data_IF_227900601182
#
_entry.id   IF_227900601182
#
_cell.length_a   1.000
_cell.length_b   1.000
_cell.length_c   1.000
_cell.angle_alpha   90.00
_cell.angle_beta   90.00
_cell.angle_gamma   90.00
#
_symmetry.space_group_name_H-M   'P 1'
#
loop_
_entity.id
_entity.type
_entity.pdbx_description
1 polymer ?
#
# COMPACT_ATOMS: atom_id res chain seq x y z
N UNK A 1 18.45 -10.35 0.72
CA UNK A 1 17.78 -10.39 1.40
C UNK A 1 17.24 -11.43 0.70
N UNK A 2 17.19 -12.97 1.48
CA UNK A 2 16.27 -13.53 0.26
C UNK A 2 14.48 -13.96 0.07
N UNK A 3 14.33 -13.97 -1.11
CA UNK A 3 12.71 -14.01 -1.34
C UNK A 3 11.60 -14.68 -0.91
N UNK A 4 12.52 -15.77 -0.24
CA UNK A 4 11.97 -17.34 0.52
C UNK A 4 11.64 -16.61 1.61
N UNK A 5 12.27 -16.06 2.38
CA UNK A 5 11.45 -15.32 3.99
C UNK A 5 10.20 -14.10 3.69
N UNK A 6 10.08 -13.96 2.35
CA UNK A 6 8.74 -13.20 2.24
C UNK A 6 7.54 -14.61 1.71
N UNK A 7 8.32 -15.12 0.87
CA UNK A 7 7.18 -16.40 0.90
C UNK A 7 6.75 -17.13 1.90
N UNK A 8 7.55 -17.59 2.74
CA UNK A 8 7.18 -18.08 4.10
C UNK A 8 6.03 -17.07 5.37
N UNK A 9 6.02 -15.98 4.72
CA UNK A 9 5.41 -14.92 5.44
C UNK A 9 3.51 -15.62 4.90
N UNK A 10 3.64 -16.28 3.53
CA UNK A 10 2.23 -16.84 2.99
C UNK A 10 2.24 -18.34 2.29
N UNK A 11 3.34 -18.94 2.62
CA UNK A 11 3.23 -20.28 1.89
C UNK A 11 2.20 -21.15 2.71
N UNK A 12 0.98 -22.09 2.07
CA UNK A 12 0.24 -22.85 2.22
C UNK A 12 0.44 -23.25 0.85
N UNK A 13 1.52 -25.10 0.54
CA UNK A 13 1.49 -25.40 -0.53
C UNK A 13 0.44 -25.97 -1.27
N UNK A 14 0.73 -26.14 -2.37
CA UNK A 14 -0.50 -26.82 -3.35
C UNK A 14 -1.84 -26.24 -3.18
N UNK A 15 -3.28 -26.99 -3.70
CA UNK A 15 -4.49 -26.70 -3.57
C UNK A 15 -5.29 -26.20 -2.55
N UNK A 16 -4.52 -26.08 -1.64
CA UNK A 16 -5.29 -25.53 -0.16
C UNK A 16 -4.35 -23.80 -0.19
N UNK A 17 -3.74 -23.41 -0.71
CA UNK A 17 -2.84 -22.08 -1.17
C UNK A 17 -3.48 -21.74 -2.78
N UNK A 18 -4.03 -22.10 -3.54
CA UNK A 18 -4.57 -21.81 -4.32
C UNK A 18 -6.20 -21.61 -3.83
N UNK A 19 -7.15 -22.92 -3.58
CA UNK A 19 -8.49 -22.39 -2.86
C UNK A 19 -8.43 -21.11 -1.48
N UNK A 20 -7.21 -21.01 -0.98
CA UNK A 20 -7.31 -19.38 -0.43
C UNK A 20 -7.18 -18.79 -0.83
N UNK A 21 -6.32 -18.55 -1.31
CA UNK A 21 -6.16 -17.08 -2.61
C UNK A 21 -7.38 -16.81 -3.24
N UNK A 22 -7.68 -17.77 -3.64
CA UNK A 22 -9.49 -17.39 -4.39
C UNK A 22 -10.31 -16.60 -3.30
N UNK A 23 -10.66 -17.88 -2.58
CA UNK A 23 -11.77 -17.57 -0.97
C UNK A 23 -11.09 -15.74 -0.60
N UNK A 24 -10.26 -15.51 -0.66
CA UNK A 24 -9.41 -14.46 -0.14
C UNK A 24 -9.73 -13.24 -1.01
N UNK A 25 -9.25 -13.13 -2.30
CA UNK A 25 -9.56 -12.26 -3.39
C UNK A 25 -11.40 -12.07 -3.57
N UNK A 26 -12.24 -13.09 -3.34
CA UNK A 26 -13.66 -13.11 -3.26
C UNK A 26 -14.13 -12.40 -2.11
N UNK A 27 -13.88 -12.69 -1.10
CA UNK A 27 -13.57 -11.80 0.18
C UNK A 27 -13.42 -10.50 0.42
N UNK A 28 -12.70 -10.11 -0.19
CA UNK A 28 -11.67 -8.84 -0.54
C UNK A 28 -12.72 -7.83 -1.24
N UNK A 29 -13.14 -8.45 -2.86
CA UNK A 29 -14.32 -7.87 -3.26
C UNK A 29 -15.54 -7.59 -2.68
N UNK A 30 -16.33 -8.20 -1.93
CA UNK A 30 -17.23 -8.66 -1.21
C UNK A 30 -17.18 -7.52 0.22
N UNK A 31 -15.83 -7.77 0.57
CA UNK A 31 -15.70 -6.41 1.86
C UNK A 31 -15.48 -5.00 1.25
N UNK A 32 -14.94 -4.71 -0.38
CA UNK A 32 -14.47 -3.73 -1.09
C UNK A 32 -16.02 -3.18 -1.52
N UNK A 33 -16.96 -4.16 -1.80
CA UNK A 33 -18.09 -3.71 -2.16
C UNK A 33 -19.18 -3.04 -1.21
N UNK A 34 -19.37 -3.45 -0.08
CA UNK A 34 -19.86 -3.45 1.06
C UNK A 34 -19.38 -2.22 1.80
N UNK A 35 -17.98 -1.54 1.73
CA UNK A 35 -17.87 -0.64 2.33
C UNK A 35 -18.21 0.52 1.50
N UNK A 36 -18.36 0.46 -0.36
CA UNK A 36 -18.82 1.15 -1.14
C UNK A 36 -19.99 1.69 -0.24
N UNK A 37 -21.26 1.53 0.09
CA UNK A 37 -22.63 1.56 0.68
C UNK A 37 -22.58 2.71 1.70
N UNK A 38 -23.72 3.40 1.77
CA UNK A 38 -23.69 4.53 2.59
C UNK A 38 -23.56 4.05 4.09
N UNK A 39 -23.01 4.84 4.65
CA UNK A 39 -22.95 3.82 6.34
C UNK A 39 -22.01 2.90 7.06
N UNK A 40 -21.57 2.38 5.66
CA UNK A 40 -20.28 1.34 6.42
C UNK A 40 -18.81 2.23 6.28
N UNK A 41 -17.91 1.32 6.94
CA UNK A 41 -16.76 1.89 6.74
C UNK A 41 -15.79 2.32 5.92
N UNK A 42 -14.66 3.08 5.95
CA UNK A 42 -14.14 3.13 4.47
C UNK A 42 -13.24 1.55 4.19
N UNK A 43 -12.62 1.45 3.40
CA UNK A 43 -11.99 0.53 3.05
C UNK A 43 -10.26 0.99 3.24
N UNK A 44 -9.91 1.37 4.18
CA UNK A 44 -8.70 1.92 5.32
C UNK A 44 -8.74 0.88 6.29
N UNK A 45 -7.43 0.93 6.43
CA UNK A 45 -7.03 -0.20 7.47
C UNK A 45 -5.80 0.76 8.04
N UNK A 46 -5.44 1.03 9.02
CA UNK A 46 -4.37 1.76 9.77
C UNK A 46 -3.24 0.63 10.20
N UNK A 47 -2.25 1.09 9.49
CA UNK A 47 -1.11 -0.04 9.92
C UNK A 47 -0.68 0.37 11.56
N UNK A 48 0.34 1.58 11.19
CA UNK A 48 0.59 2.15 12.64
C UNK A 48 0.16 3.68 12.66
N UNK A 49 1.13 4.63 13.40
CA UNK A 49 0.09 5.63 13.83
C UNK A 49 0.74 6.70 12.28
N UNK A 50 1.38 6.37 11.33
CA UNK A 50 1.63 7.42 9.98
C UNK A 50 1.13 6.49 9.01
N UNK A 51 0.54 4.92 8.85
CA UNK A 51 0.28 4.72 7.20
C UNK A 51 -1.03 3.69 7.56
N UNK A 52 -1.53 4.16 6.68
CA UNK A 52 -2.66 3.52 6.17
C UNK A 52 -2.40 2.86 4.84
N UNK A 53 -3.47 1.76 4.77
CA UNK A 53 -3.18 0.79 3.66
C UNK A 53 -5.14 0.42 3.11
N UNK A 54 -4.65 0.72 1.61
CA UNK A 54 -6.14 0.62 1.61
C UNK A 54 -6.64 0.55 -0.09
N UNK A 55 -7.80 0.15 0.41
CA UNK A 55 -8.95 0.37 -1.22
C UNK A 55 -9.12 1.91 -1.49
N UNK A 56 -9.50 1.67 -3.41
CA UNK A 56 -10.03 3.25 -3.40
C UNK A 56 -11.00 3.88 -2.50
N UNK A 57 -10.85 5.11 -2.23
CA UNK A 57 -12.10 5.77 -1.93
C UNK A 57 -13.00 6.55 -2.83
N UNK A 58 -14.36 6.68 -2.46
CA UNK A 58 -14.94 7.92 -3.37
C UNK A 58 -15.08 9.09 -3.03
N UNK A 59 -14.88 10.00 -3.86
CA UNK A 59 -14.99 11.32 -3.50
C UNK A 59 -15.55 11.98 -2.42
N UNK A 60 -16.52 11.64 -2.29
CA UNK A 60 -17.84 11.41 -1.66
C UNK A 60 -17.44 11.72 -0.06
N UNK A 61 -16.50 10.96 0.02
CA UNK A 61 -15.52 10.56 1.13
C UNK A 61 -14.34 10.74 1.54
N UNK A 62 -13.86 11.69 1.11
CA UNK A 62 -12.12 11.90 1.22
C UNK A 62 -12.58 12.88 2.33
N UNK A 63 -14.20 13.47 2.93
CA UNK A 63 -13.44 13.63 4.30
C UNK A 63 -13.43 13.52 5.26
N UNK A 64 -13.42 11.87 5.27
CA UNK A 64 -13.40 10.65 6.07
C UNK A 64 -12.39 10.48 5.97
N UNK A 65 -11.46 10.56 4.98
CA UNK A 65 -9.48 10.60 4.96
C UNK A 65 -9.03 11.51 5.91
N UNK A 66 -9.54 13.11 5.55
CA UNK A 66 -9.17 14.08 6.65
C UNK A 66 -9.35 13.94 8.01
N UNK A 67 -10.55 13.51 8.36
CA UNK A 67 -11.17 12.57 9.72
C UNK A 67 -10.08 11.82 10.36
N UNK A 68 -9.65 10.92 9.33
CA UNK A 68 -9.01 9.78 9.79
C UNK A 68 -7.56 10.20 10.43
N UNK A 69 -7.26 11.77 10.11
CA UNK A 69 -5.61 12.27 9.98
C UNK A 69 -4.79 11.97 8.99
N UNK A 70 -5.52 11.85 7.90
CA UNK A 70 -4.41 11.35 6.76
C UNK A 70 -4.27 13.15 5.85
N UNK A 71 -3.15 12.70 5.70
CA UNK A 71 -2.57 14.23 4.69
C UNK A 71 -2.01 13.74 3.61
N UNK A 72 -1.62 12.77 3.27
CA UNK A 72 -0.67 12.64 1.77
C UNK A 72 -1.44 11.33 1.16
N UNK A 73 -1.94 11.35 0.11
CA UNK A 73 -2.47 9.97 -0.62
C UNK A 73 -1.46 9.56 -1.84
N UNK A 74 -0.82 8.10 -1.54
CA UNK A 74 -0.32 7.73 -2.84
C UNK A 74 -1.17 6.16 -3.75
N UNK A 75 -1.79 7.16 -4.38
CA UNK A 75 -2.72 6.24 -5.67
C UNK A 75 -2.22 5.78 -6.46
N UNK A 76 -1.77 3.91 -6.33
CA UNK A 76 -1.09 3.00 -7.50
C UNK A 76 -2.20 2.70 -8.72
N UNK A 77 -3.14 3.51 -8.88
CA UNK A 77 -3.90 2.54 -9.85
C UNK A 77 -3.50 3.43 -11.45
N UNK A 78 -3.71 3.03 -12.42
CA UNK A 78 -3.00 2.93 -13.84
C UNK A 78 -4.51 2.85 -14.34
N UNK A 79 -6.00 2.51 -13.59
CA UNK A 79 -6.64 1.92 -14.11
C UNK A 79 -7.62 3.51 -14.01
N UNK A 80 -7.52 4.47 -13.23
CA UNK A 80 -8.10 5.75 -12.62
C UNK A 80 -6.95 6.37 -11.50
N UNK A 81 -7.77 7.47 -11.44
CA UNK A 81 -6.79 8.37 -10.68
C UNK A 81 -8.08 8.76 -9.59
N UNK A 82 -7.53 9.44 -8.04
CA UNK A 82 -8.21 9.97 -7.00
C UNK A 82 -8.28 11.89 -7.89
N UNK A 83 -9.20 12.47 -7.53
CA UNK A 83 -9.93 14.27 -7.73
C UNK A 83 -8.91 14.75 -7.13
N UNK A 84 -7.23 15.20 -7.94
CA UNK A 84 -6.64 15.65 -6.77
C UNK A 84 -7.30 17.51 -6.60
N UNK A 85 -7.76 17.92 -7.31
CA UNK A 85 -8.42 19.31 -6.78
C UNK A 85 -9.17 18.87 -5.72
N UNK A 86 -10.32 17.89 -5.27
CA UNK A 86 -11.15 17.54 -3.89
C UNK A 86 -10.20 17.08 -3.00
N UNK A 87 -9.25 16.12 -2.87
CA UNK A 87 -8.24 16.00 -1.46
C UNK A 87 -7.52 17.40 -1.39
N UNK A 88 -6.93 18.43 -2.48
CA UNK A 88 -6.31 19.58 -2.22
C UNK A 88 -7.00 20.18 -1.69
N UNK A 89 -8.68 20.46 -1.84
CA UNK A 89 -9.37 21.28 -0.51
C UNK A 89 -9.63 21.01 0.43
N UNK A 90 -9.27 19.77 1.11
CA UNK A 90 -8.84 19.35 2.03
C UNK A 90 -8.14 19.35 2.98
N UNK A 91 -6.63 20.02 2.18
CA UNK A 91 -5.42 19.85 2.58
C UNK A 91 -4.85 18.67 2.29
N UNK A 92 -5.33 17.53 1.70
CA UNK A 92 -4.39 15.82 1.27
C UNK A 92 -3.87 15.98 -0.21
N UNK A 93 -2.56 15.51 0.21
CA UNK A 93 -1.73 16.02 -1.26
C UNK A 93 -2.02 14.51 -1.36
N UNK A 94 -1.69 14.98 -3.17
CA UNK A 94 -1.65 13.52 -4.20
C UNK A 94 -0.58 12.87 -4.99
N UNK A 95 0.46 12.19 -4.54
CA UNK A 95 0.82 11.19 -5.56
C UNK A 95 0.13 10.36 -6.49
N UNK A 96 0.30 10.45 -7.91
CA UNK A 96 -0.31 9.03 -8.65
C UNK A 96 0.52 8.37 -9.19
N UNK A 97 1.07 6.90 -8.88
CA UNK A 97 2.01 6.36 -9.69
C UNK A 97 1.00 4.94 -10.09
N UNK A 98 1.24 5.43 -11.22
CA UNK A 98 0.26 4.32 -12.18
C UNK A 98 1.16 2.67 -12.74
N UNK A 99 0.06 2.05 -11.96
CA UNK A 99 0.38 0.10 -12.05
C UNK A 99 -0.83 -0.11 -12.56
N UNK A 100 -0.49 -1.42 -13.39
CA UNK A 100 -1.39 -2.16 -13.97
C UNK A 100 -1.66 -3.42 -12.95
N UNK A 101 -2.75 -3.70 -12.75
CA UNK A 101 -3.25 -4.60 -12.00
C UNK A 101 -2.80 -6.01 -12.10
N UNK A 102 -2.18 -6.17 -10.25
CA UNK A 102 -1.58 -7.90 -10.53
C UNK A 102 -0.19 -7.55 -10.56
N UNK A 103 0.07 -6.72 -11.69
CA UNK A 103 1.40 -6.03 -11.47
C UNK A 103 2.77 -5.53 -10.35
N UNK A 104 3.52 -5.65 -10.16
CA UNK A 104 4.64 -4.60 -9.06
C UNK A 104 4.48 -3.61 -10.09
N UNK A 105 4.89 -2.33 -9.03
CA UNK A 105 5.40 -1.22 -9.43
C UNK A 105 6.61 -1.03 -9.66
N UNK A 106 7.26 -0.57 -10.46
CA UNK A 106 8.76 -0.40 -10.69
C UNK A 106 9.57 -0.78 -9.59
N UNK A 107 10.77 -0.87 -9.39
CA UNK A 107 11.74 0.08 -8.61
C UNK A 107 11.78 1.51 -8.65
N UNK A 108 11.62 2.07 -9.25
CA UNK A 108 11.91 3.49 -9.72
C UNK A 108 10.56 4.69 -9.15
N UNK A 109 9.06 3.77 -9.54
CA UNK A 109 7.76 3.84 -8.51
C UNK A 109 8.08 4.13 -7.39
N UNK A 110 8.60 2.98 -6.68
CA UNK A 110 8.53 2.50 -5.43
C UNK A 110 9.52 3.55 -4.96
N UNK A 111 10.74 3.95 -5.21
CA UNK A 111 12.25 4.87 -5.18
C UNK A 111 11.07 6.10 -4.90
N UNK A 112 10.18 6.81 -5.79
CA UNK A 112 10.19 7.84 -6.19
C UNK A 112 8.61 8.08 -5.35
N UNK A 113 7.60 7.12 -4.80
CA UNK A 113 6.87 7.38 -3.30
C UNK A 113 7.73 6.91 -2.43
N UNK A 114 8.21 6.57 -1.86
CA UNK A 114 9.24 6.25 -0.81
C UNK A 114 9.74 7.62 -0.77
N UNK A 115 10.26 8.32 -1.43
CA UNK A 115 10.90 10.10 -1.81
C UNK A 115 10.18 10.91 -1.65
N UNK A 116 8.50 10.53 -1.92
CA UNK A 116 7.99 12.10 -1.69
C UNK A 116 7.14 11.42 -0.14
N UNK A 117 7.08 10.62 0.05
CA UNK A 117 6.21 10.09 1.35
C UNK A 117 7.06 10.53 2.68
N UNK A 118 8.65 10.50 2.73
CA UNK A 118 9.41 10.68 3.63
C UNK A 118 9.33 11.94 4.22
N UNK A 119 9.39 12.86 3.38
CA UNK A 119 9.85 14.55 3.91
C UNK A 119 8.46 14.91 4.77
N UNK A 120 7.30 13.91 4.21
CA UNK A 120 5.82 14.36 5.22
C UNK A 120 5.60 13.52 6.10
N UNK A 121 5.88 12.52 5.79
CA UNK A 121 6.31 11.91 7.43
C UNK A 121 7.57 12.45 8.73
N UNK A 122 8.28 13.42 8.29
CA UNK A 122 9.14 13.82 9.00
C UNK A 122 8.60 15.21 9.58
N UNK A 123 7.87 15.81 8.91
CA UNK A 123 6.80 16.87 9.23
C UNK A 123 5.46 16.58 9.76
N UNK A 124 5.63 15.04 10.46
CA UNK A 124 4.46 14.75 11.49
C UNK A 124 2.85 14.21 10.36
N UNK A 125 3.15 14.21 8.98
CA UNK A 125 1.55 13.98 8.30
C UNK A 125 1.44 12.24 8.75
N UNK A 126 0.50 11.79 7.67
CA UNK A 126 -0.11 10.50 7.27
C UNK A 126 -0.17 9.99 6.10
N UNK A 127 0.55 9.08 5.56
CA UNK A 127 0.47 8.62 4.13
C UNK A 127 -0.72 7.37 4.26
N UNK A 128 -1.40 7.96 3.23
CA UNK A 128 -2.61 6.31 2.82
C UNK A 128 -1.94 6.26 1.53
N UNK A 129 -1.69 4.61 1.11
CA UNK A 129 -1.70 4.46 0.17
C UNK A 129 -2.49 3.10 -0.25
N UNK A 130 -3.28 3.45 -1.58
CA UNK A 130 -4.01 2.69 -2.36
C UNK A 130 -3.97 1.99 -3.51
N UNK A 131 -4.69 1.21 -3.76
CA UNK A 131 -4.99 0.55 -5.37
C UNK A 131 -6.67 -0.04 -5.48
N UNK A 132 -6.92 -0.20 -6.52
CA UNK A 132 -8.70 -0.47 -6.62
C UNK A 132 -8.67 -0.99 -5.05
N UNK A 133 -8.11 -2.05 -4.97
CA UNK A 133 -9.04 -3.33 -3.93
C UNK A 133 -8.45 -3.39 -2.35
N UNK A 134 -7.13 -2.46 -2.81
CA UNK A 134 -5.86 -2.56 -1.75
C UNK A 134 -5.56 -4.13 -1.25
N UNK A 135 -5.39 -4.73 -1.90
CA UNK A 135 -4.70 -6.24 -1.77
C UNK A 135 -3.61 -6.16 -1.71
N UNK A 136 -2.67 -6.19 -3.21
CA UNK A 136 -1.45 -5.72 -4.12
C UNK A 136 -0.71 -4.39 -3.75
N UNK A 137 -0.83 -3.63 -4.86
CA UNK A 137 -0.27 -2.59 -5.48
C UNK A 137 0.01 -1.52 -4.12
N UNK A 138 -1.34 -0.87 -3.44
CA UNK A 138 -0.91 -0.16 -1.93
C UNK A 138 -0.28 -0.76 -1.15
N UNK A 139 -0.76 -2.09 -0.71
CA UNK A 139 -0.08 -2.92 0.36
C UNK A 139 1.75 -2.44 0.25
N UNK A 140 2.15 -2.87 -1.42
CA UNK A 140 3.62 -3.15 -1.85
C UNK A 140 3.84 -1.85 -1.33
N UNK A 141 3.41 -0.63 -1.67
CA UNK A 141 4.02 0.74 -1.61
C UNK A 141 4.07 0.82 -0.35
N UNK A 142 3.24 0.74 0.84
CA UNK A 142 3.36 1.05 2.13
C UNK A 142 4.69 0.12 2.46
N UNK A 143 4.92 -1.10 2.47
CA UNK A 143 5.51 -1.57 2.56
C UNK A 143 7.40 -1.18 2.40
N UNK A 144 7.24 -0.99 1.03
CA UNK A 144 8.42 0.24 0.40
C UNK A 144 8.79 1.60 1.68
N UNK A 145 7.31 1.98 2.19
CA UNK A 145 7.94 3.01 3.00
C UNK A 145 8.40 2.47 4.32
N UNK A 146 7.40 1.38 4.75
CA UNK A 146 8.19 0.58 5.63
C UNK A 146 9.67 0.62 6.09
N UNK A 147 10.30 0.22 4.96
CA UNK A 147 11.24 -0.61 4.69
C UNK A 147 12.19 0.65 5.02
N UNK A 148 12.02 1.39 4.19
CA UNK A 148 12.80 2.86 3.78
C UNK A 148 12.95 3.81 4.97
N UNK A 149 12.06 3.74 6.53
CA UNK A 149 11.78 3.75 7.70
C UNK A 149 12.90 3.39 8.47
N UNK A 150 13.70 1.83 7.76
CA UNK A 150 14.20 0.99 8.48
C UNK A 150 13.77 -0.13 9.01
N UNK A 151 12.51 -0.16 9.00
CA UNK A 151 11.71 -1.89 9.16
C UNK A 151 12.55 -2.96 8.20
N UNK A 152 12.30 -4.42 9.01
CA UNK A 152 12.58 -5.16 8.34
C UNK A 152 11.53 -5.70 7.25
N UNK A 153 11.73 -6.21 5.99
CA UNK A 153 10.44 -6.09 5.53
C UNK A 153 9.42 -7.33 5.73
N UNK A 154 10.30 -8.49 5.91
CA UNK A 154 9.33 -9.79 6.66
C UNK A 154 8.37 -9.43 8.08
N UNK A 155 8.87 -8.65 8.64
CA UNK A 155 8.29 -7.86 9.98
C UNK A 155 7.17 -6.62 9.41
N UNK A 156 7.58 -5.91 8.58
CA UNK A 156 6.38 -4.81 8.03
C UNK A 156 5.42 -5.95 6.85
N UNK A 157 5.82 -6.73 6.38
CA UNK A 157 4.64 -7.52 5.72
C UNK A 157 3.87 -8.00 6.92
N UNK A 158 4.29 -8.74 7.80
CA UNK A 158 3.15 -9.14 8.91
C UNK A 158 2.58 -8.20 9.62
N UNK A 159 2.82 -6.94 10.25
CA UNK A 159 2.23 -5.91 10.43
C UNK A 159 1.31 -5.49 9.68
N UNK A 160 1.15 -5.50 8.09
CA UNK A 160 0.39 -4.80 7.31
C UNK A 160 -0.80 -5.56 7.14
N UNK A 161 -0.75 -7.19 7.17
CA UNK A 161 -1.07 -8.01 7.19
C UNK A 161 -1.97 -8.12 8.43
N UNK A 162 -1.74 -7.81 9.59
CA UNK A 162 -1.97 -7.59 10.79
C UNK A 162 -3.14 -6.80 11.13
N UNK A 163 -3.02 -6.02 10.39
CA UNK A 163 -4.02 -4.54 10.13
C UNK A 163 -4.78 -4.71 9.29
N UNK A 164 -4.57 -4.99 7.49
CA UNK A 164 -5.21 -5.84 6.52
C UNK A 164 -5.12 -7.05 6.12
N UNK A 165 -5.75 -8.09 6.80
CA UNK A 165 -5.74 -9.00 5.94
C UNK A 165 -5.83 -9.47 4.63
N UNK A 166 -6.56 -9.07 4.03
CA UNK A 166 -6.80 -9.14 2.76
C UNK A 166 -5.28 -8.89 1.93
N UNK A 167 -4.16 -8.00 2.28
CA UNK A 167 -3.29 -7.79 2.01
C UNK A 167 -2.68 -8.96 1.50
N UNK A 168 -2.46 -9.04 0.17
CA UNK A 168 -1.42 -10.41 -0.32
C UNK A 168 -0.87 -10.33 -1.69
N UNK A 169 0.61 -9.92 -1.25
CA UNK A 169 1.18 -10.14 -2.69
C UNK A 169 1.43 -11.20 -3.56
N UNK A 170 1.35 -11.07 -4.70
CA UNK A 170 1.66 -12.51 -5.78
C UNK A 170 3.20 -12.08 -5.56
N UNK A 171 3.03 -13.23 -6.07
CA UNK A 171 5.07 -13.68 -6.59
C UNK A 171 5.47 -12.69 -7.31
N UNK A 172 5.09 -11.83 -8.56
CA UNK A 172 5.89 -10.95 -9.36
C UNK A 172 5.88 -9.53 -7.99
N UNK A 173 4.65 -9.42 -7.10
CA UNK A 173 4.95 -8.53 -6.26
C UNK A 173 5.92 -9.02 -4.33
N UNK A 174 5.87 -9.89 -5.02
CA UNK A 174 7.17 -10.18 -3.62
C UNK A 174 8.59 -10.05 -4.19
N UNK A 175 8.63 -10.28 -5.49
CA UNK A 175 9.99 -10.26 -6.35
C UNK A 175 10.11 -8.73 -6.43
N UNK A 176 8.94 -8.03 -7.09
CA UNK A 176 9.05 -6.71 -6.63
C UNK A 176 9.85 -5.76 -5.49
N UNK A 177 9.19 -6.16 -4.28
CA UNK A 177 9.46 -5.47 -3.23
C UNK A 177 10.88 -6.28 -2.41
N UNK A 178 11.70 -7.65 -3.13
CA UNK A 178 12.80 -7.69 -2.83
C UNK A 178 13.57 -7.21 -3.85
N UNK A 179 13.31 -6.91 -5.12
CA UNK A 179 14.35 -5.77 -5.79
C UNK A 179 14.37 -4.51 -5.44
N UNK A 180 13.29 -3.73 -4.90
CA UNK A 180 13.09 -2.49 -4.13
C UNK A 180 13.95 -2.56 -2.94
N UNK A 181 13.49 -3.74 -1.96
CA UNK A 181 14.87 -3.33 -0.70
C UNK A 181 16.49 -3.71 -0.99
N UNK A 182 17.06 -4.50 -2.00
CA UNK A 182 18.47 -4.46 -2.93
C UNK A 182 18.51 -3.26 -3.20
N UNK A 183 17.87 -2.70 -4.11
CA UNK A 183 18.19 -1.56 -4.80
C UNK A 183 18.50 -0.34 -3.60
N UNK A 184 16.89 -0.23 -2.56
CA UNK A 184 17.33 0.60 -1.82
C UNK A 184 18.45 0.71 -0.73
N UNK A 185 18.85 -0.66 -0.47
CA UNK A 185 20.21 -0.67 0.62
C UNK A 185 21.45 -0.16 0.03
N UNK A 186 21.32 -0.86 -1.65
CA UNK A 186 22.25 -0.12 -2.02
C UNK A 186 22.65 1.66 -2.12
N UNK A 187 21.63 2.27 -1.84
CA UNK A 187 21.67 3.72 -1.66
C UNK A 187 22.94 4.09 -0.47
N UNK A 188 23.91 4.94 -0.90
CA UNK A 188 25.03 5.12 0.08
C UNK A 188 24.11 5.54 1.23
N UNK A 189 24.46 6.05 2.45
CA UNK A 189 23.55 6.88 3.50
C UNK A 189 25.17 8.52 3.44
N UNK A 190 24.39 8.99 2.35
CA UNK A 190 24.81 10.54 2.70
C UNK A 190 24.24 10.79 1.36
N UNK A 191 23.06 11.29 0.53
CA UNK A 191 22.72 12.43 0.02
C UNK A 191 20.92 12.70 0.19
N UNK A 192 20.69 13.34 1.18
CA UNK A 192 19.93 14.61 1.55
C UNK A 192 20.32 15.42 1.06
N UNK A 193 20.30 15.86 -0.05
CA UNK A 193 20.44 17.30 -0.88
C UNK A 193 19.59 17.98 -0.47
#
# INVERSE_FOLDING_TARGET
MSVSLLRDVHHVPGVRGWVRKQVLRSVARCVEWTTKLPGQGLNVSRVNDWLFVGGGVPRSRYADLKALGVTAVIDMRGERCDDEKALAALGIELLNLPVTDRYPPSVEQLMRGVEWALPRLEQGGQVFTHCEHGVGRGPLMGLAIMVARGADAPVAYREVRKARWQATLNDRQLNGLADFVTAWAARKPGRAA
#
